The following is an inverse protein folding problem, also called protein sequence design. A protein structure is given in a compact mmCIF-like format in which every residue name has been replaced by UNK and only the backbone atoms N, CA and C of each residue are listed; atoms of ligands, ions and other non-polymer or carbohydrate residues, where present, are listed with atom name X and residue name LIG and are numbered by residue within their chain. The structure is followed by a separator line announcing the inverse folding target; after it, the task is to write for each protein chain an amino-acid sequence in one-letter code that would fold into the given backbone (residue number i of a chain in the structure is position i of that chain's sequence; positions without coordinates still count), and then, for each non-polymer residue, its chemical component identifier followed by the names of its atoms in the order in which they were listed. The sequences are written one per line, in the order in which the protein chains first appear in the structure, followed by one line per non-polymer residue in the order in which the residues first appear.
data_IF_846766268007
#
_entry.id   IF_846766268007
#
_cell.length_a   1.000
_cell.length_b   1.000
_cell.length_c   1.000
_cell.angle_alpha   90.00
_cell.angle_beta   90.00
_cell.angle_gamma   90.00
#
_symmetry.space_group_name_H-M   'P 1'
#
loop_
_entity.id
_entity.type
_entity.pdbx_description
1 polymer ?
#
# COMPACT_ATOMS: atom_id res chain seq x y z
N UNK A 1 22.08 11.22 -5.08
CA UNK A 1 21.96 11.30 -3.75
C UNK A 1 21.46 13.12 -3.43
N UNK A 2 20.48 13.55 -2.50
CA UNK A 2 20.27 14.54 -1.71
C UNK A 2 21.39 14.21 -0.15
N UNK A 3 22.33 15.36 -0.11
CA UNK A 3 22.87 15.29 1.12
C UNK A 3 21.84 15.82 2.33
N UNK A 4 21.50 15.77 3.43
CA UNK A 4 20.43 15.71 4.19
C UNK A 4 20.83 16.86 5.34
N UNK A 5 22.29 16.99 5.60
CA UNK A 5 23.72 17.85 6.03
C UNK A 5 23.67 17.30 7.52
N UNK A 6 22.51 16.15 7.82
CA UNK A 6 22.46 15.73 9.30
C UNK A 6 23.32 14.49 9.61
N UNK A 7 24.19 14.64 10.96
CA UNK A 7 25.04 14.18 11.47
C UNK A 7 24.64 13.28 12.94
N UNK A 8 25.06 12.47 12.77
CA UNK A 8 24.08 11.48 13.95
C UNK A 8 25.35 10.65 14.43
N UNK A 9 25.67 10.19 15.57
CA UNK A 9 26.82 8.73 15.87
C UNK A 9 26.54 7.44 15.94
N UNK A 10 27.05 6.58 15.72
CA UNK A 10 26.73 5.47 16.11
C UNK A 10 27.10 5.24 17.85
N UNK A 11 26.13 5.00 18.16
CA UNK A 11 25.92 4.67 19.77
C UNK A 11 26.89 3.09 19.96
N UNK A 12 27.10 3.04 21.26
CA UNK A 12 27.64 1.47 21.97
C UNK A 12 27.29 0.19 21.70
N UNK A 13 26.06 0.05 21.02
CA UNK A 13 25.46 -0.79 20.70
C UNK A 13 25.04 -1.14 19.40
N UNK A 14 25.80 -0.22 18.64
CA UNK A 14 25.97 0.20 17.22
C UNK A 14 24.41 0.65 16.41
N UNK A 15 23.97 1.17 17.22
CA UNK A 15 22.41 1.53 16.54
C UNK A 15 22.98 3.22 16.18
N UNK A 16 21.97 3.68 15.00
CA UNK A 16 21.96 5.07 14.61
C UNK A 16 20.63 5.54 14.43
N UNK A 17 20.08 7.09 15.34
CA UNK A 17 18.62 7.76 15.41
C UNK A 17 18.40 7.82 14.10
N UNK A 18 17.65 7.65 13.59
CA UNK A 18 17.00 8.17 12.36
C UNK A 18 16.22 9.05 12.65
N UNK A 19 16.74 11.06 12.45
CA UNK A 19 15.71 11.83 13.07
C UNK A 19 14.22 11.93 12.50
N UNK A 20 13.18 12.50 13.06
CA UNK A 20 11.72 12.64 13.39
C UNK A 20 11.77 13.10 11.63
N UNK A 21 12.39 14.11 11.42
CA UNK A 21 12.39 14.60 10.33
C UNK A 21 12.42 13.84 8.95
N UNK A 22 13.35 13.00 9.17
CA UNK A 22 13.71 12.45 7.58
C UNK A 22 12.47 11.09 8.01
N UNK A 23 12.16 10.72 9.31
CA UNK A 23 11.49 9.48 9.25
C UNK A 23 10.12 9.88 8.95
N UNK A 24 9.43 11.33 9.21
CA UNK A 24 8.14 11.94 8.76
C UNK A 24 8.01 11.95 7.04
N UNK A 25 9.15 12.30 6.44
CA UNK A 25 9.56 12.78 5.17
C UNK A 25 9.69 11.49 4.08
N UNK A 26 10.58 10.77 4.83
CA UNK A 26 10.11 9.03 4.13
C UNK A 26 8.94 8.23 4.73
N UNK A 27 7.99 8.31 5.31
CA UNK A 27 6.96 8.00 5.97
C UNK A 27 7.51 6.82 6.92
N UNK A 28 8.97 6.76 7.50
CA UNK A 28 8.86 5.54 8.31
C UNK A 28 8.59 5.37 9.95
N UNK A 29 7.76 4.72 9.93
CA UNK A 29 6.96 4.08 11.35
C UNK A 29 7.31 3.75 11.83
N UNK A 30 7.29 3.47 13.33
CA UNK A 30 8.34 2.49 14.52
C UNK A 30 7.63 1.40 14.27
N UNK A 31 8.74 0.07 13.91
CA UNK A 31 8.47 -1.29 13.78
C UNK A 31 8.87 -1.37 11.90
N UNK A 32 8.79 -0.33 11.33
CA UNK A 32 8.92 -0.40 9.70
C UNK A 32 10.14 -1.04 9.50
N UNK A 33 9.90 -2.55 9.10
CA UNK A 33 11.48 -3.21 8.50
C UNK A 33 11.95 -2.49 7.43
N UNK A 34 13.49 -1.99 7.69
CA UNK A 34 14.58 -1.43 6.80
C UNK A 34 15.38 -2.59 6.42
N UNK A 35 15.56 -2.60 4.97
CA UNK A 35 16.76 -3.08 4.23
C UNK A 35 18.18 -2.43 4.18
N UNK A 36 19.21 -2.90 4.80
CA UNK A 36 20.45 -2.50 4.83
C UNK A 36 21.25 -2.52 3.39
N UNK A 37 22.07 -1.92 2.30
CA UNK A 37 22.19 -1.39 1.24
C UNK A 37 23.78 -1.14 1.71
N UNK A 38 24.63 -1.78 1.30
CA UNK A 38 26.36 -1.14 1.46
C UNK A 38 27.05 -0.74 -0.13
N UNK A 39 27.52 0.69 -0.19
CA UNK A 39 28.02 0.98 -1.02
C UNK A 39 29.66 0.78 -1.05
N UNK A 40 30.09 0.45 -2.45
CA UNK A 40 32.15 0.42 -2.42
C UNK A 40 32.78 1.72 -1.61
N UNK A 41 31.91 2.70 -1.79
CA UNK A 41 32.39 4.04 -1.44
C UNK A 41 32.35 4.00 0.24
N UNK A 42 31.81 2.80 1.22
CA UNK A 42 31.54 3.52 2.26
C UNK A 42 30.13 3.81 2.53
N UNK A 43 29.23 3.89 1.30
CA UNK A 43 28.49 4.67 1.64
C UNK A 43 27.19 3.07 2.48
N UNK A 44 26.11 3.72 3.43
CA UNK A 44 25.18 2.90 3.84
C UNK A 44 23.68 3.57 3.61
N UNK A 45 22.82 2.87 3.18
CA UNK A 45 21.52 2.88 2.52
C UNK A 45 20.21 2.12 3.28
N UNK A 46 19.32 2.99 4.02
CA UNK A 46 18.08 2.18 4.11
C UNK A 46 17.36 2.71 3.27
N UNK A 47 16.58 1.35 3.00
CA UNK A 47 15.05 1.10 2.09
C UNK A 47 14.51 0.45 3.25
N UNK A 48 13.14 1.69 2.98
CA UNK A 48 11.80 0.38 3.48
C UNK A 48 11.81 -1.02 2.71
N UNK A 49 11.78 -1.93 3.53
CA UNK A 49 11.64 -3.27 3.13
C UNK A 49 9.94 -3.11 2.95
N UNK A 50 9.41 -3.46 1.55
CA UNK A 50 7.79 -4.23 1.38
C UNK A 50 7.83 -5.38 1.12
N UNK A 51 7.19 -6.60 2.48
CA UNK A 51 6.69 -8.27 2.23
C UNK A 51 5.77 -8.16 0.48
N UNK A 52 5.16 -7.04 0.71
CA UNK A 52 4.51 -7.02 -0.62
C UNK A 52 5.19 -6.85 -1.88
N UNK A 53 6.43 -6.38 -2.35
CA UNK A 53 7.33 -6.19 -3.24
C UNK A 53 8.08 -7.14 -3.55
N UNK A 54 7.81 -8.42 -2.92
CA UNK A 54 8.41 -9.92 -3.30
C UNK A 54 6.81 -10.12 -3.96
N UNK A 55 6.04 -10.12 -4.08
CA UNK A 55 4.76 -10.94 -4.42
C UNK A 55 4.27 -9.45 -5.36
N UNK A 56 4.80 -8.76 -6.21
CA UNK A 56 4.60 -7.92 -6.94
C UNK A 56 4.09 -7.90 -8.16
N UNK A 57 4.55 -9.20 -8.52
CA UNK A 57 4.07 -10.29 -10.10
C UNK A 57 2.82 -10.57 -9.62
N UNK A 58 2.72 -11.45 -8.66
CA UNK A 58 1.63 -12.06 -8.27
C UNK A 58 0.03 -11.48 -7.87
N UNK A 59 0.53 -10.36 -7.31
CA UNK A 59 -0.58 -9.26 -7.00
C UNK A 59 -1.50 -8.74 -8.55
N UNK A 60 0.00 -8.31 -9.49
CA UNK A 60 -0.50 -7.97 -10.83
C UNK A 60 -1.68 -8.91 -11.32
N UNK A 61 -1.15 -10.34 -11.22
CA UNK A 61 -2.07 -11.54 -11.79
C UNK A 61 -3.22 -11.30 -10.99
N UNK A 62 -3.65 -11.23 -9.35
CA UNK A 62 -4.46 -11.11 -8.54
C UNK A 62 -5.79 -10.02 -9.53
N UNK A 63 -4.74 -8.73 -9.66
CA UNK A 63 -5.71 -7.55 -10.09
C UNK A 63 -6.26 -7.94 -11.40
N UNK A 64 -5.79 -8.37 -12.21
CA UNK A 64 -6.22 -9.17 -13.67
C UNK A 64 -7.12 -10.11 -13.62
N UNK A 65 -7.19 -11.09 -12.71
CA UNK A 65 -8.05 -12.19 -12.36
C UNK A 65 -8.94 -11.37 -11.92
N UNK A 66 -9.40 -10.14 -11.12
CA UNK A 66 -10.52 -9.59 -10.36
C UNK A 66 -11.23 -8.91 -11.41
N UNK A 67 -10.13 -8.14 -12.47
CA UNK A 67 -10.96 -7.13 -13.62
C UNK A 67 -11.46 -8.08 -14.45
N UNK A 68 -11.04 -8.95 -15.12
CA UNK A 68 -11.45 -9.97 -16.11
C UNK A 68 -12.81 -10.66 -15.45
N UNK A 69 -13.08 -10.91 -13.95
CA UNK A 69 -14.14 -11.41 -13.64
C UNK A 69 -15.22 -10.77 -13.19
N UNK A 70 -15.01 -9.55 -13.25
CA UNK A 70 -15.61 -8.36 -12.19
C UNK A 70 -16.01 -7.42 -13.22
N UNK A 71 -15.21 -7.08 -14.04
CA UNK A 71 -14.81 -5.93 -14.79
C UNK A 71 -14.89 -4.65 -13.75
N UNK A 72 -14.49 -4.80 -12.76
CA UNK A 72 -13.99 -3.80 -12.04
C UNK A 72 -12.25 -3.68 -12.30
N UNK A 73 -11.92 -1.82 -11.94
CA UNK A 73 -10.32 -1.91 -12.07
C UNK A 73 -10.74 -2.63 -10.34
N UNK A 74 -9.24 -3.47 -9.86
CA UNK A 74 -8.25 -3.30 -8.90
C UNK A 74 -7.24 -3.17 -8.48
N UNK A 75 -6.75 -2.45 -7.62
CA UNK A 75 -5.44 -2.71 -7.04
C UNK A 75 -5.14 -3.48 -5.89
N UNK A 76 -3.26 -3.71 -5.80
CA UNK A 76 -2.80 -3.99 -4.44
C UNK A 76 -2.01 -2.99 -4.05
N UNK A 77 -2.11 -2.58 -2.73
CA UNK A 77 -1.34 -1.59 -2.27
C UNK A 77 -0.26 -2.22 -1.04
N UNK A 78 0.93 -1.71 -0.83
CA UNK A 78 1.63 -2.04 0.25
C UNK A 78 0.96 -1.18 1.03
N UNK A 79 2.09 -0.62 2.20
CA UNK A 79 1.50 0.40 3.38
C UNK A 79 1.76 1.72 2.89
N UNK A 80 2.54 2.12 1.51
CA UNK A 80 2.75 3.20 0.97
C UNK A 80 2.36 3.92 -0.13
N UNK A 81 2.20 2.47 -1.21
CA UNK A 81 2.04 2.80 -2.42
C UNK A 81 0.95 1.60 -3.14
N UNK A 82 0.64 2.13 -4.14
CA UNK A 82 -0.04 1.18 -5.10
C UNK A 82 0.93 0.39 -5.90
N UNK A 83 0.88 -0.52 -5.69
CA UNK A 83 1.96 -2.12 -6.12
C UNK A 83 1.33 -2.71 -7.28
N UNK A 84 0.18 -2.56 -7.64
CA UNK A 84 -0.49 -4.13 -8.54
C UNK A 84 -1.88 -3.31 -9.01
N UNK A 85 -1.92 -2.81 -10.34
CA UNK A 85 -2.91 -2.40 -10.77
C UNK A 85 -3.45 -3.09 -12.21
N UNK A 86 -4.69 -3.11 -12.29
CA UNK A 86 -5.85 -3.62 -13.53
C UNK A 86 -7.07 -2.78 -13.92
N UNK A 87 -7.24 -2.55 -14.85
CA UNK A 87 -8.30 -1.64 -15.32
C UNK A 87 -8.61 -0.33 -15.21
N UNK A 88 -7.08 0.36 -14.51
CA UNK A 88 -6.89 1.57 -14.87
C UNK A 88 -5.46 2.33 -15.50
N UNK A 89 -6.00 3.21 -15.33
CA UNK A 89 -4.14 3.85 -15.64
C UNK A 89 -2.96 3.65 -15.20
N UNK A 90 -2.55 2.92 -15.90
CA UNK A 90 -0.86 2.75 -14.74
C UNK A 90 -0.09 4.10 -14.00
N UNK A 91 -0.53 5.04 -15.04
CA UNK A 91 0.35 5.89 -15.39
C UNK A 91 -0.10 7.25 -14.18
N UNK A 92 -1.32 6.96 -13.54
CA UNK A 92 -1.87 7.67 -13.25
C UNK A 92 -1.75 7.38 -11.52
N UNK A 93 -1.46 6.03 -11.38
CA UNK A 93 -1.90 5.04 -9.81
C UNK A 93 -1.08 4.14 -10.05
N UNK A 94 -0.13 3.92 -10.70
CA UNK A 94 0.88 2.81 -10.61
C UNK A 94 2.44 3.92 -9.66
N UNK A 95 2.55 2.75 -8.82
CA UNK A 95 3.80 3.44 -7.49
C UNK A 95 3.33 4.41 -7.31
N UNK A 96 2.50 5.22 -6.91
CA UNK A 96 1.84 6.62 -6.30
C UNK A 96 1.19 6.17 -5.12
N UNK A 97 1.33 7.27 -4.08
CA UNK A 97 0.91 7.03 -2.47
C UNK A 97 -0.25 6.76 -2.94
N UNK A 98 -0.17 5.84 -1.70
CA UNK A 98 -2.03 6.10 -0.75
C UNK A 98 -2.50 7.18 -0.71
N UNK A 99 -3.80 7.27 -0.81
CA UNK A 99 -4.32 8.56 -0.09
C UNK A 99 -4.26 8.45 1.65
N UNK A 100 -4.61 9.30 2.40
CA UNK A 100 -4.76 9.25 3.95
C UNK A 100 -6.02 8.77 4.12
N UNK A 101 -6.81 8.93 3.66
CA UNK A 101 -8.07 7.94 3.71
C UNK A 101 -7.83 6.33 3.83
N UNK A 102 -7.22 5.78 2.57
CA UNK A 102 -6.95 4.48 2.81
C UNK A 102 -5.82 4.72 3.57
N UNK A 103 -4.83 4.92 3.81
CA UNK A 103 -3.60 5.04 4.80
C UNK A 103 -4.67 4.59 6.40
N UNK A 104 -5.52 5.68 6.75
CA UNK A 104 -6.51 5.57 7.61
C UNK A 104 -7.56 4.47 7.92
N UNK A 105 -7.97 3.53 6.90
CA UNK A 105 -8.80 2.69 6.75
C UNK A 105 -8.04 1.50 7.34
N UNK A 106 -6.42 1.39 6.39
CA UNK A 106 -5.63 0.56 7.25
C UNK A 106 -4.99 0.55 8.06
N UNK A 107 -4.84 1.37 8.47
CA UNK A 107 -4.22 1.64 10.29
C UNK A 107 -5.40 1.12 11.19
N UNK A 108 -6.77 1.27 10.83
CA UNK A 108 -7.67 0.82 11.50
C UNK A 108 -8.20 -0.64 11.65
N UNK A 109 -7.45 -1.24 10.27
CA UNK A 109 -8.02 -2.73 9.94
C UNK A 109 -9.43 -3.00 9.85
N UNK A 110 -9.71 -1.70 9.18
CA UNK A 110 -11.36 -1.94 8.67
C UNK A 110 -11.58 -2.16 7.21
N UNK A 111 -12.27 -2.81 6.60
CA UNK A 111 -13.07 -2.54 5.94
C UNK A 111 -13.77 -1.81 5.31
N UNK A 112 -13.84 -1.39 4.06
CA UNK A 112 -14.31 -0.40 3.51
C UNK A 112 -15.29 -0.75 2.31
N UNK A 113 -16.39 -0.34 2.24
CA UNK A 113 -17.36 -0.27 0.49
C UNK A 113 -18.02 0.90 0.69
N UNK A 114 -18.17 1.53 -0.52
CA UNK A 114 -18.79 3.18 -0.67
C UNK A 114 -20.24 2.69 -0.69
N UNK A 115 -21.06 3.27 -0.17
CA UNK A 115 -22.51 3.49 -0.14
C UNK A 115 -23.01 4.53 -0.60
N UNK A 116 -24.22 4.55 -1.26
CA UNK A 116 -24.79 5.56 -2.25
C UNK A 116 -25.01 7.41 -1.13
N UNK A 117 -24.33 8.14 -1.07
CA UNK A 117 -24.37 8.96 -0.11
C UNK A 117 -22.96 9.50 0.70
N UNK A 118 -22.26 8.51 0.63
CA UNK A 118 -21.11 8.33 1.47
C UNK A 118 -19.95 9.80 0.81
N UNK A 119 -19.21 9.85 1.41
CA UNK A 119 -17.87 10.95 0.87
C UNK A 119 -17.30 9.86 0.23
N UNK A 120 -17.26 10.49 -1.03
CA UNK A 120 -16.08 9.27 -1.71
C UNK A 120 -14.69 9.46 -1.62
N UNK A 121 -14.36 8.52 -1.04
CA UNK A 121 -12.51 8.42 -0.32
C UNK A 121 -11.97 8.06 -1.52
N UNK A 122 -10.57 8.84 -1.65
CA UNK A 122 -9.71 8.65 -3.08
C UNK A 122 -8.78 7.13 -2.95
N UNK A 123 -8.59 7.08 -3.71
CA UNK A 123 -7.36 5.69 -3.62
C UNK A 123 -6.02 6.31 -3.57
N UNK A 124 -5.72 7.32 -4.58
CA UNK A 124 -4.02 7.78 -4.13
C UNK A 124 -4.23 9.16 -4.02
N UNK A 125 -3.09 9.81 -3.43
CA UNK A 125 -2.66 11.46 -3.50
C UNK A 125 -2.73 11.91 -4.68
N UNK A 126 -2.36 11.50 -5.56
CA UNK A 126 -2.16 11.39 -6.69
C UNK A 126 -3.46 11.45 -8.25
N UNK A 127 -4.41 11.30 -7.81
CA UNK A 127 -5.23 10.86 -8.62
C UNK A 127 -6.88 10.95 -7.74
N UNK A 128 -7.78 12.27 -8.21
CA UNK A 128 -8.83 12.75 -7.98
C UNK A 128 -9.99 11.85 -8.78
N UNK A 129 -9.57 11.12 -9.64
CA UNK A 129 -10.72 10.37 -10.63
C UNK A 129 -10.74 9.09 -10.20
N UNK A 130 -10.04 8.50 -9.57
CA UNK A 130 -10.70 7.17 -8.76
C UNK A 130 -10.84 7.26 -7.14
N UNK A 131 -11.60 6.80 -6.92
CA UNK A 131 -12.16 6.50 -5.39
C UNK A 131 -12.61 4.99 -5.44
N UNK A 132 -12.22 4.71 -3.50
CA UNK A 132 -12.50 3.66 -3.18
C UNK A 132 -13.76 3.12 -3.26
N UNK A 133 -13.79 1.94 -4.04
CA UNK A 133 -15.45 1.88 -4.01
C UNK A 133 -15.33 0.41 -2.92
N UNK A 134 -14.48 -0.45 -2.93
CA UNK A 134 -14.10 -1.52 -1.79
C UNK A 134 -12.40 -0.98 -1.65
N UNK A 135 -12.47 -1.54 -0.11
CA UNK A 135 -10.84 -1.48 0.63
C UNK A 135 -11.41 -2.72 1.97
N UNK A 136 -10.23 -3.75 1.59
CA UNK A 136 -9.74 -4.42 2.50
C UNK A 136 -8.67 -4.36 3.25
N UNK A 137 -7.84 -4.47 4.08
CA UNK A 137 -6.84 -4.56 4.25
C UNK A 137 -6.32 -5.68 4.39
N UNK A 138 -5.30 -6.22 4.24
CA UNK A 138 -4.30 -7.28 3.94
C UNK A 138 -3.56 -7.17 5.60
N UNK A 139 -3.53 -8.34 6.42
CA UNK A 139 -3.10 -8.35 7.47
C UNK A 139 -1.73 -10.25 7.19
N UNK A 140 -0.58 -9.76 7.98
CA UNK A 140 -0.27 -11.43 7.96
C UNK A 140 0.31 -11.66 9.52
N UNK A 141 0.36 -12.49 10.51
CA UNK A 141 0.59 -12.70 11.18
C UNK A 141 -0.24 -11.50 12.75
N UNK A 142 -0.93 -10.86 12.17
CA UNK A 142 -1.59 -9.57 12.69
C UNK A 142 -0.89 -8.24 12.50
N UNK A 143 0.03 -8.59 11.56
CA UNK A 143 0.76 -6.87 11.04
C UNK A 143 -0.20 -6.44 9.84
N UNK A 144 -0.09 -5.27 9.64
CA UNK A 144 -0.60 -4.63 8.45
C UNK A 144 0.12 -4.82 7.52
N UNK A 145 0.16 -5.44 6.10
CA UNK A 145 1.09 -5.03 5.13
C UNK A 145 0.59 -4.39 3.49
N UNK A 146 -0.73 -3.96 3.71
CA UNK A 146 -1.25 -3.25 2.74
C UNK A 146 -2.85 -3.83 2.33
N UNK A 147 -3.12 -3.36 1.47
CA UNK A 147 -5.23 -3.69 1.00
C UNK A 147 -4.80 -4.23 -0.43
N UNK A 148 -6.17 -4.71 -0.45
CA UNK A 148 -6.90 -4.76 -1.82
C UNK A 148 -7.80 -4.10 -1.78
N UNK A 149 -7.97 -3.89 -2.67
CA UNK A 149 -8.65 -2.13 -3.69
C UNK A 149 -9.58 -2.68 -4.74
N UNK A 150 -11.37 -2.12 -4.69
CA UNK A 150 -11.38 -2.16 -6.15
C UNK A 150 -11.86 0.04 -6.41
N UNK A 151 -11.38 -0.14 -7.31
CA UNK A 151 -11.56 1.39 -7.93
C UNK A 151 -13.30 1.70 -8.50
N UNK A 152 -13.54 2.69 -8.06
CA UNK A 152 -14.46 3.53 -8.72
C UNK A 152 -14.35 4.44 -9.59
N UNK A 153 -14.19 4.74 -10.75
CA UNK A 153 -13.96 5.79 -11.62
C UNK A 153 -14.95 6.89 -10.98
N UNK A 154 -14.84 8.07 -11.46
CA UNK A 154 -15.90 9.01 -10.78
C UNK A 154 -17.20 8.74 -11.40
N UNK A 155 -18.13 9.11 -10.92
CA UNK A 155 -19.61 9.01 -11.81
C UNK A 155 -20.02 6.93 -11.39
N UNK A 156 -18.72 6.38 -11.19
CA UNK A 156 -19.01 5.21 -11.10
C UNK A 156 -20.96 4.64 -9.91
N UNK A 157 -20.64 3.99 -10.17
CA UNK A 157 -22.19 3.07 -8.99
C UNK A 157 -21.39 2.19 -8.25
N UNK A 158 -21.95 2.17 -6.75
CA UNK A 158 -21.59 1.69 -5.78
C UNK A 158 -21.05 0.05 -5.80
N UNK A 159 -20.49 -0.25 -5.45
CA UNK A 159 -20.28 -1.89 -5.63
C UNK A 159 -20.74 -2.96 -4.54
N UNK A 160 -21.18 -4.06 -5.10
CA UNK A 160 -22.16 -4.79 -3.92
C UNK A 160 -21.52 -6.13 -3.35
N UNK A 161 -21.90 -6.14 -2.14
CA UNK A 161 -21.79 -7.26 -1.24
C UNK A 161 -20.94 -8.43 -1.85
N UNK A 162 -20.56 -8.93 -2.80
CA UNK A 162 -19.96 -9.81 -3.35
C UNK A 162 -18.95 -9.37 -3.60
N UNK A 163 -18.48 -8.01 -4.18
CA UNK A 163 -17.27 -7.12 -4.64
C UNK A 163 -16.57 -7.25 -3.14
N UNK A 164 -17.02 -6.72 -1.90
CA UNK A 164 -16.62 -6.78 -1.11
C UNK A 164 -16.00 -8.07 -0.29
N UNK A 165 -16.99 -8.94 -0.39
CA UNK A 165 -16.37 -10.41 0.06
C UNK A 165 -15.31 -11.16 -1.05
N UNK A 166 -15.37 -10.61 -2.05
CA UNK A 166 -13.98 -10.91 -3.34
C UNK A 166 -12.63 -10.52 -2.50
N UNK A 167 -12.83 -8.39 -2.35
CA UNK A 167 -12.01 -8.01 -2.08
C UNK A 167 -11.45 -8.91 -0.39
N UNK A 168 -12.02 -9.14 0.66
CA UNK A 168 -11.57 -9.80 1.93
C UNK A 168 -11.22 -10.99 2.01
N UNK A 169 -11.55 -11.71 0.80
CA UNK A 169 -11.25 -13.22 0.32
C UNK A 169 -10.12 -13.45 -0.10
N UNK A 170 -9.62 -12.39 -1.04
CA UNK A 170 -8.17 -12.23 -2.10
C UNK A 170 -7.50 -11.37 -0.45
N UNK A 171 -7.35 -10.18 0.07
CA UNK A 171 -6.58 -9.89 0.84
C UNK A 171 -5.69 -10.82 2.47
N UNK A 172 -7.49 -11.88 2.65
CA UNK A 172 -7.08 -12.79 3.57
C UNK A 172 -6.25 -14.04 2.74
N UNK A 173 -5.93 -13.75 1.75
CA UNK A 173 -5.73 -15.09 1.28
C UNK A 173 -3.59 -14.58 0.71
N UNK A 174 -3.32 -13.39 0.35
CA UNK A 174 -2.44 -12.64 0.24
C UNK A 174 -1.67 -12.76 1.64
N UNK A 175 -2.44 -12.32 3.00
CA UNK A 175 -2.07 -12.46 3.97
C UNK A 175 -1.40 -13.73 4.35
N UNK A 176 -2.02 -14.77 4.62
CA UNK A 176 -1.57 -16.46 4.51
C UNK A 176 -0.64 -16.16 3.48
N UNK A 177 0.04 -16.19 2.39
CA UNK A 177 0.83 -16.10 1.09
C UNK A 177 2.30 -15.31 1.71
N UNK A 178 2.14 -14.41 2.72
CA UNK A 178 3.24 -13.79 3.48
C UNK A 178 3.63 -14.42 4.61
N UNK A 179 3.15 -15.40 5.08
CA UNK A 179 3.57 -16.52 6.49
C UNK A 179 3.83 -17.65 5.95
N UNK A 180 4.35 -17.73 4.87
CA UNK A 180 4.98 -19.24 4.27
C UNK A 180 6.06 -19.04 4.24
#
# INVERSE_FOLDING_TARGET
MKATGIVRRVDDLGRIVIPKEIRRTLKIREGDPLEIYTEKDGGVIFRKYSPMGELQDFASQICESIGTNTGHAAAVCDRDSIIALCGAPKRELMDKPNSPELDKLMENRKNYRYMDGDTKLRASESSDKYHLGVAAPILSQGDLIGAVVLLMPEGGAPMSEADQALAKTVAGFLGKQMES
#
